data_IF_785280960004
#
_entry.id   IF_785280960004
#
_cell.length_a   1.000
_cell.length_b   1.000
_cell.length_c   1.000
_cell.angle_alpha   90.00
_cell.angle_beta   90.00
_cell.angle_gamma   90.00
#
_symmetry.space_group_name_H-M   'P 1'
#
loop_
_entity.id
_entity.type
_entity.pdbx_description
1 polymer ?
#
# COMPACT_ATOMS: atom_id res chain seq x y z
N UNK A 1 8.35 -23.88 16.02
CA UNK A 1 7.30 -22.89 15.91
C UNK A 1 7.55 -23.07 14.49
N UNK A 2 6.54 -23.30 13.95
CA UNK A 2 6.24 -22.59 12.22
C UNK A 2 5.74 -21.55 12.24
N UNK A 3 7.21 -21.11 11.21
CA UNK A 3 6.92 -19.39 11.49
C UNK A 3 5.74 -19.18 9.96
N UNK A 4 4.76 -18.85 9.81
CA UNK A 4 4.05 -18.46 8.69
C UNK A 4 4.46 -17.47 8.46
N UNK A 5 5.37 -17.38 7.29
CA UNK A 5 5.30 -15.93 6.21
C UNK A 5 4.49 -15.79 5.32
N UNK A 6 4.16 -14.36 5.57
CA UNK A 6 3.41 -13.58 4.58
C UNK A 6 4.14 -13.84 2.89
N UNK A 7 3.24 -14.25 1.99
CA UNK A 7 4.07 -14.40 0.88
C UNK A 7 3.09 -13.08 -0.11
N UNK A 8 3.80 -11.58 -0.45
CA UNK A 8 3.00 -11.12 -1.10
C UNK A 8 2.92 -11.15 -2.25
N UNK A 9 2.20 -10.92 -3.31
CA UNK A 9 2.02 -10.72 -4.62
C UNK A 9 0.69 -9.57 -5.05
N UNK A 10 1.98 -8.37 -5.11
CA UNK A 10 1.17 -6.71 -5.64
C UNK A 10 1.59 -6.57 -6.66
N UNK A 11 0.79 -5.99 -7.64
CA UNK A 11 0.85 -5.30 -8.76
C UNK A 11 -0.62 -3.93 -8.75
N UNK A 12 -0.21 -2.86 -9.49
CA UNK A 12 -0.93 -1.94 -10.52
C UNK A 12 -1.06 -1.94 -11.58
N UNK A 13 -2.09 -2.25 -12.02
CA UNK A 13 -2.13 -2.09 -13.50
C UNK A 13 -3.32 -1.07 -14.06
N UNK A 14 -2.85 -0.29 -15.29
CA UNK A 14 -3.66 0.02 -15.84
C UNK A 14 -4.60 -0.39 -16.51
N UNK A 15 -5.72 0.20 -16.80
CA UNK A 15 -7.06 -0.20 -16.88
C UNK A 15 -6.83 0.06 -18.76
N UNK A 16 -7.50 -0.17 -19.22
CA UNK A 16 -7.82 -0.14 -21.21
C UNK A 16 -7.94 0.88 -21.44
N UNK A 17 -9.04 1.50 -20.71
CA UNK A 17 -9.64 2.77 -20.76
C UNK A 17 -8.57 4.02 -21.06
N UNK A 18 -8.04 4.16 -19.53
CA UNK A 18 -6.56 4.87 -19.43
C UNK A 18 -5.62 4.57 -20.30
N UNK A 19 -5.29 3.44 -20.82
CA UNK A 19 -3.87 3.28 -21.61
C UNK A 19 -4.64 4.34 -23.04
N UNK A 20 -5.61 4.17 -23.54
CA UNK A 20 -5.99 5.28 -24.63
C UNK A 20 -6.25 5.96 -24.81
N UNK A 21 -6.36 6.98 -23.56
CA UNK A 21 -5.84 8.38 -23.28
C UNK A 21 -4.70 8.44 -23.10
N UNK A 22 -3.37 7.69 -23.05
CA UNK A 22 -1.95 7.66 -22.18
C UNK A 22 -2.01 8.32 -20.92
N UNK A 23 -3.04 8.19 -19.99
CA UNK A 23 -3.21 8.10 -18.87
C UNK A 23 -1.97 7.12 -17.72
N UNK A 24 -1.64 7.95 -16.73
CA UNK A 24 -0.62 6.96 -15.67
C UNK A 24 -2.04 5.68 -14.84
N UNK A 25 -1.48 4.52 -14.26
CA UNK A 25 -2.26 4.15 -13.85
C UNK A 25 -2.59 4.90 -12.31
N UNK A 26 -3.19 4.96 -11.52
CA UNK A 26 -3.56 5.41 -10.49
C UNK A 26 -4.13 4.70 -9.35
N UNK A 27 -3.92 3.33 -9.21
CA UNK A 27 -3.32 2.49 -8.54
C UNK A 27 -2.34 2.49 -8.26
N UNK A 28 -1.95 2.97 -6.66
CA UNK A 28 -1.02 2.45 -6.44
C UNK A 28 -1.45 1.30 -4.89
N UNK A 29 -0.07 0.89 -4.64
CA UNK A 29 -0.25 -0.07 -3.37
C UNK A 29 1.21 -0.19 -2.70
N UNK A 30 1.06 -0.42 -1.34
CA UNK A 30 2.53 -0.51 -0.42
C UNK A 30 2.19 -1.26 0.60
N UNK A 31 3.19 -1.59 1.50
CA UNK A 31 3.01 -3.11 2.36
C UNK A 31 4.84 -2.91 3.26
N UNK A 32 4.52 -3.78 3.98
CA UNK A 32 5.46 -3.68 5.08
C UNK A 32 5.11 -5.15 5.65
N UNK A 33 6.10 -5.73 6.18
CA UNK A 33 6.14 -7.23 6.56
C UNK A 33 7.13 -6.66 8.49
N UNK A 34 6.35 -6.53 9.64
CA UNK A 34 6.69 -6.55 10.28
C UNK A 34 7.08 -7.99 11.35
N UNK A 35 8.31 -8.07 11.95
CA UNK A 35 7.88 -9.30 12.99
C UNK A 35 8.01 -10.91 12.44
N UNK A 36 8.13 -10.49 11.06
CA UNK A 36 7.81 -12.06 9.96
C UNK A 36 6.56 -12.35 10.38
N UNK A 37 5.21 -12.07 11.36
CA UNK A 37 4.32 -12.39 11.05
C UNK A 37 3.23 -11.61 10.57
N UNK A 38 3.43 -10.23 11.13
CA UNK A 38 2.74 -9.23 10.41
C UNK A 38 2.43 -8.71 9.18
N UNK A 39 1.68 -8.59 8.53
CA UNK A 39 1.87 -7.85 6.99
C UNK A 39 1.10 -6.87 6.98
N UNK A 40 1.45 -4.78 6.97
CA UNK A 40 0.77 -4.15 6.74
C UNK A 40 0.34 -3.48 5.33
N UNK A 41 -0.59 -3.68 4.90
CA UNK A 41 -0.58 -3.04 3.53
C UNK A 41 -1.76 -2.52 3.31
N UNK A 42 -1.96 -1.12 2.16
CA UNK A 42 -2.70 -0.65 1.75
C UNK A 42 -2.73 0.00 0.15
N UNK A 43 -3.95 -0.25 -0.29
CA UNK A 43 -4.16 -0.34 -1.97
C UNK A 43 -4.80 1.49 -1.68
N UNK A 44 -4.74 2.19 -3.20
CA UNK A 44 -5.53 3.04 -3.01
C UNK A 44 -5.77 3.94 -4.55
N UNK A 45 -7.21 3.78 -5.07
CA UNK A 45 -7.10 4.40 -6.67
C UNK A 45 -7.66 5.73 -6.35
N UNK A 46 -6.55 6.61 -6.86
CA UNK A 46 -6.45 7.61 -7.64
C UNK A 46 -7.54 8.44 -8.53
N UNK A 47 -8.40 9.81 -8.16
CA UNK A 47 -9.85 9.73 -8.57
C UNK A 47 -9.23 10.21 -10.29
N UNK A 48 -9.55 9.64 -11.60
CA UNK A 48 -9.90 9.84 -12.83
C UNK A 48 -9.58 11.41 -13.09
N UNK A 49 -10.54 12.05 -12.41
CA UNK A 49 -10.61 13.89 -12.81
C UNK A 49 -9.49 14.25 -11.92
N UNK A 50 -8.97 13.83 -11.12
CA UNK A 50 -7.64 14.79 -10.70
C UNK A 50 -6.79 14.76 -11.29
N UNK A 51 -6.03 15.61 -11.87
CA UNK A 51 -4.80 15.57 -12.15
C UNK A 51 -3.14 14.96 -11.81
N UNK A 52 -3.82 15.04 -10.60
CA UNK A 52 -2.27 14.32 -9.46
C UNK A 52 -3.09 12.95 -8.80
N UNK A 53 -3.96 12.23 -9.51
CA UNK A 53 -4.51 11.12 -8.69
C UNK A 53 -3.54 10.27 -8.20
N UNK A 54 -2.79 9.67 -9.53
CA UNK A 54 -1.25 8.98 -9.05
C UNK A 54 -0.69 9.27 -7.88
N UNK A 55 -0.28 10.40 -8.09
CA UNK A 55 0.41 10.67 -6.69
C UNK A 55 -0.24 10.97 -5.58
N UNK A 56 -1.52 11.26 -5.34
CA UNK A 56 -2.46 11.25 -4.52
C UNK A 56 -2.73 9.82 -4.01
N UNK A 57 -2.89 8.91 -4.80
CA UNK A 57 -2.63 7.54 -4.51
C UNK A 57 -1.21 6.99 -3.81
N UNK A 58 -0.63 7.10 -4.47
CA UNK A 58 0.64 6.89 -3.84
C UNK A 58 1.34 7.46 -2.55
N UNK A 59 0.83 8.82 -2.36
CA UNK A 59 1.07 9.37 -0.77
C UNK A 59 0.28 8.77 0.24
N UNK A 60 -1.10 8.35 -0.17
CA UNK A 60 -2.08 7.81 0.61
C UNK A 60 -1.76 6.11 1.06
N UNK A 61 -1.18 5.54 0.57
CA UNK A 61 -0.48 4.47 1.02
C UNK A 61 0.65 4.52 1.23
N UNK A 62 1.27 5.13 1.01
CA UNK A 62 2.57 5.01 1.76
C UNK A 62 2.75 5.79 3.20
N UNK A 63 2.00 6.71 3.52
CA UNK A 63 1.88 7.29 4.76
C UNK A 63 0.74 6.09 5.39
N UNK A 64 -0.42 5.81 5.08
CA UNK A 64 -1.04 5.31 5.71
C UNK A 64 -0.54 3.87 6.47
N UNK A 65 0.54 3.00 5.44
CA UNK A 65 1.46 2.34 6.01
C UNK A 65 2.23 2.50 6.66
N UNK A 66 3.16 3.99 6.79
CA UNK A 66 4.36 4.34 7.45
C UNK A 66 3.91 4.72 9.15
N UNK A 67 2.66 5.12 8.93
CA UNK A 67 1.81 5.72 10.25
C UNK A 67 1.56 4.81 10.81
N UNK A 68 0.68 4.11 10.47
CA UNK A 68 0.43 2.28 11.21
C UNK A 68 1.61 1.94 12.17
N UNK A 69 2.56 1.55 10.87
CA UNK A 69 4.33 0.84 11.50
C UNK A 69 4.34 1.75 12.69
N UNK A 70 4.23 3.06 12.15
CA UNK A 70 4.92 4.13 13.68
C UNK A 70 4.47 3.94 14.56
N UNK A 71 3.07 4.21 14.67
CA UNK A 71 1.93 3.98 15.76
C UNK A 71 2.28 2.22 16.48
N UNK A 72 2.31 1.22 15.68
CA UNK A 72 2.63 0.07 16.43
C UNK A 72 3.91 -0.30 16.84
N UNK A 73 5.00 0.39 16.70
CA UNK A 73 6.26 0.57 17.21
C UNK A 73 6.16 1.44 18.46
N UNK A 74 5.10 2.17 18.52
CA UNK A 74 5.17 2.62 19.80
C UNK A 74 4.52 2.43 20.72
N UNK A 75 3.80 0.90 20.93
CA UNK A 75 2.97 0.00 21.55
C UNK A 75 4.16 -0.38 22.65
N UNK A 76 4.21 0.32 23.47
CA UNK A 76 4.29 -0.78 24.54
C UNK A 76 3.95 -2.46 24.89
N UNK A 77 4.86 -2.98 24.65
CA UNK A 77 3.55 -5.03 25.34
C UNK A 77 3.34 -5.63 24.09
N UNK A 78 4.03 -5.12 22.37
CA UNK A 78 4.10 -5.99 21.40
C UNK A 78 4.72 -7.60 21.50
N UNK A 79 4.67 -8.07 22.48
CA UNK A 79 5.47 -9.60 23.08
C UNK A 79 4.77 -10.47 24.15
N UNK A 80 3.54 -10.25 24.47
CA UNK A 80 2.78 -11.20 24.76
C UNK A 80 2.34 -12.45 23.75
#
# INVERSE_FOLDING_TARGET
>A
MNTYHWKVNAVSVCGSDHEKVGGSCQDDYYFRILKKELLICAVADGAGSALYGDVGAKIAVETSVNNIIYKAEQIKNWQE
#
